data_IF_581680705862
#
_entry.id   IF_581680705862
#
_cell.length_a   1.000
_cell.length_b   1.000
_cell.length_c   1.000
_cell.angle_alpha   90.00
_cell.angle_beta   90.00
_cell.angle_gamma   90.00
#
_symmetry.space_group_name_H-M   'P 1'
#
loop_
_entity.id
_entity.type
_entity.pdbx_description
1 polymer ?
#
# COMPACT_ATOMS: atom_id res chain seq x y z
N UNK A 1 4.11 -15.61 0.55
CA UNK A 1 3.79 -14.26 0.81
C UNK A 1 3.84 -13.50 2.08
N UNK A 2 4.35 -12.39 2.47
CA UNK A 2 4.05 -11.91 3.93
C UNK A 2 3.87 -10.59 3.47
N UNK A 3 2.75 -10.14 3.37
CA UNK A 3 2.32 -8.79 3.19
C UNK A 3 1.45 -7.83 4.28
N UNK A 4 1.35 -6.57 4.22
CA UNK A 4 0.80 -5.75 5.12
C UNK A 4 0.77 -3.87 4.51
N UNK A 5 -0.65 -4.72 4.01
CA UNK A 5 -1.50 -3.48 3.03
C UNK A 5 -2.58 -3.03 3.74
N UNK A 6 -1.78 -1.39 3.67
CA UNK A 6 -2.46 -0.47 4.60
C UNK A 6 -3.18 0.77 4.54
N UNK A 7 -4.46 0.75 4.23
CA UNK A 7 -4.92 1.82 3.73
C UNK A 7 -4.00 3.26 3.93
N UNK A 8 -3.92 3.40 4.72
CA UNK A 8 -3.01 5.25 5.22
C UNK A 8 -2.09 4.84 6.45
N UNK A 9 -1.10 5.45 6.32
CA UNK A 9 0.34 5.74 7.29
C UNK A 9 0.00 6.88 8.59
N UNK A 10 -1.32 7.43 8.55
CA UNK A 10 -1.77 8.35 9.54
C UNK A 10 -3.08 8.19 9.99
N UNK A 11 -4.29 8.11 11.28
CA UNK A 11 -5.07 8.45 11.13
C UNK A 11 -5.65 9.24 11.78
N UNK A 12 -6.94 10.33 11.67
CA UNK A 12 -6.79 11.73 12.26
C UNK A 12 -6.84 11.74 13.59
N UNK A 13 -6.19 12.52 13.80
CA UNK A 13 -5.96 12.31 15.34
C UNK A 13 -5.00 11.68 16.58
N UNK A 14 -4.14 11.06 15.37
CA UNK A 14 -2.98 9.98 15.90
C UNK A 14 -1.95 10.27 15.16
N UNK A 15 -0.84 10.30 16.43
CA UNK A 15 0.97 9.71 15.43
C UNK A 15 1.10 9.03 14.48
N UNK A 16 2.02 9.48 13.22
CA UNK A 16 2.09 8.82 12.00
C UNK A 16 2.47 7.64 12.54
N UNK A 17 1.92 6.44 11.95
CA UNK A 17 2.07 5.17 11.91
C UNK A 17 1.38 4.47 13.42
N UNK A 18 1.41 5.19 14.75
CA UNK A 18 0.78 5.29 15.96
C UNK A 18 0.05 3.94 16.40
N UNK A 19 -1.09 3.91 15.37
CA UNK A 19 -1.69 2.96 15.14
C UNK A 19 -1.18 1.42 14.85
N UNK A 20 -0.65 1.42 14.59
CA UNK A 20 0.10 -0.11 13.63
C UNK A 20 1.27 -0.46 14.03
N UNK A 21 1.99 0.31 15.49
CA UNK A 21 2.89 -0.29 16.30
C UNK A 21 3.03 -1.68 16.51
N UNK A 22 1.99 -1.99 17.41
CA UNK A 22 2.00 -3.94 17.89
C UNK A 22 1.83 -4.53 16.49
N UNK A 23 0.69 -4.27 15.60
CA UNK A 23 0.93 -4.82 13.70
C UNK A 23 2.21 -5.14 13.67
N UNK A 24 2.92 -3.73 13.02
CA UNK A 24 4.17 -3.47 12.76
C UNK A 24 5.37 -4.35 13.19
N UNK A 25 5.75 -4.14 14.84
CA UNK A 25 6.35 -5.52 15.31
C UNK A 25 6.11 -6.48 15.49
N UNK A 26 4.88 -7.21 15.04
CA UNK A 26 4.74 -8.74 14.99
C UNK A 26 5.27 -8.79 13.57
N UNK A 27 4.73 -7.75 12.54
CA UNK A 27 4.24 -8.63 11.31
C UNK A 27 6.17 -8.58 11.06
N UNK A 28 6.92 -7.80 11.16
CA UNK A 28 8.84 -7.72 11.29
C UNK A 28 9.10 -8.22 12.45
N UNK A 29 8.95 -9.21 13.10
CA UNK A 29 9.75 -9.74 14.58
C UNK A 29 10.56 -10.56 13.31
N UNK A 30 10.54 -11.32 12.62
CA UNK A 30 11.83 -12.01 11.88
C UNK A 30 13.35 -11.27 11.18
N UNK A 31 12.73 -9.68 11.22
CA UNK A 31 13.21 -8.47 10.71
C UNK A 31 14.27 -7.68 11.34
N UNK A 32 15.36 -6.88 11.11
CA UNK A 32 15.99 -6.48 11.75
C UNK A 32 16.41 -4.72 10.87
N UNK A 33 16.58 -5.10 9.79
CA UNK A 33 17.16 -4.01 8.88
C UNK A 33 15.91 -4.02 7.69
N UNK A 34 14.93 -2.51 7.81
CA UNK A 34 13.61 -2.42 7.01
C UNK A 34 14.43 -1.23 5.84
N UNK A 35 14.23 -1.43 4.34
CA UNK A 35 14.16 -0.71 3.47
C UNK A 35 12.99 0.55 3.44
N UNK A 36 12.97 1.98 3.63
CA UNK A 36 12.22 2.68 3.37
C UNK A 36 12.11 2.82 2.17
N UNK A 37 11.24 3.11 1.24
CA UNK A 37 10.65 3.62 -0.02
C UNK A 37 10.32 5.04 0.05
N UNK A 38 10.84 6.10 -0.33
CA UNK A 38 10.19 7.64 -0.21
C UNK A 38 9.85 8.15 -1.20
N UNK A 39 9.30 7.38 -2.52
CA UNK A 39 9.75 8.07 -3.54
C UNK A 39 8.16 8.45 -3.94
N UNK A 40 7.25 8.33 -2.83
CA UNK A 40 5.49 8.59 -3.69
C UNK A 40 5.88 10.51 -3.55
N UNK A 41 6.48 11.00 -3.00
CA UNK A 41 6.29 12.42 -2.30
C UNK A 41 6.76 12.97 -3.38
N UNK A 42 5.84 13.74 -4.84
CA UNK A 42 6.94 14.94 -6.08
C UNK A 42 6.54 15.86 -5.70
N UNK A 43 6.35 16.66 -3.87
CA UNK A 43 7.06 18.11 -3.43
C UNK A 43 6.53 18.00 -2.23
N UNK A 44 7.16 19.10 -1.55
CA UNK A 44 7.18 19.30 0.02
C UNK A 44 7.55 18.46 1.21
N UNK A 45 8.21 17.45 0.66
CA UNK A 45 9.31 16.86 1.64
C UNK A 45 10.13 16.06 0.59
N UNK A 46 11.42 16.17 0.88
CA UNK A 46 12.71 15.37 0.47
C UNK A 46 12.37 13.81 0.44
N UNK A 47 13.01 12.85 -0.07
CA UNK A 47 12.99 11.81 0.07
C UNK A 47 14.16 11.35 1.12
N UNK A 48 15.09 12.33 1.79
CA UNK A 48 15.45 12.24 3.06
C UNK A 48 14.75 12.60 4.32
N UNK A 49 13.94 13.95 4.45
CA UNK A 49 13.01 14.04 5.43
C UNK A 49 12.19 13.15 5.64
N UNK A 50 11.46 12.13 4.20
CA UNK A 50 10.14 11.34 4.51
C UNK A 50 11.14 10.47 5.17
N UNK A 51 12.49 9.44 5.28
CA UNK A 51 13.12 8.47 5.41
C UNK A 51 13.39 8.63 6.81
N UNK A 52 13.84 9.91 7.03
CA UNK A 52 13.84 10.73 8.61
C UNK A 52 12.34 10.54 9.24
N UNK A 53 11.67 11.15 9.20
CA UNK A 53 10.41 10.83 9.91
C UNK A 53 9.94 9.39 9.70
N UNK A 54 9.87 8.39 8.79
CA UNK A 54 9.68 7.05 9.15
C UNK A 54 10.68 6.24 10.06
N UNK A 55 11.90 6.45 9.68
CA UNK A 55 13.08 6.10 10.77
C UNK A 55 12.76 6.54 12.00
N UNK A 56 12.45 7.67 12.62
CA UNK A 56 12.08 7.71 14.20
C UNK A 56 11.16 6.91 14.41
N UNK A 57 10.60 6.55 14.21
CA UNK A 57 9.13 5.74 14.25
C UNK A 57 9.47 4.38 14.31
N UNK A 58 10.31 3.81 13.10
CA UNK A 58 10.64 2.38 12.90
C UNK A 58 11.61 2.01 14.00
N UNK A 59 12.52 3.14 14.48
CA UNK A 59 13.53 3.09 15.24
C UNK A 59 13.16 3.19 17.16
N UNK A 60 11.99 3.60 17.06
CA UNK A 60 11.72 3.34 18.30
C UNK A 60 11.23 2.33 18.74
N UNK A 61 10.78 1.28 17.71
CA UNK A 61 10.08 0.01 17.63
C UNK A 61 11.33 -0.62 17.20
N UNK A 62 12.30 -0.54 17.55
CA UNK A 62 14.10 -1.49 17.57
C UNK A 62 14.29 -1.41 16.23
N UNK A 63 13.73 -1.41 15.09
CA UNK A 63 14.25 -1.61 13.63
C UNK A 63 15.32 -0.21 13.49
N UNK A 64 16.29 -1.28 12.54
CA UNK A 64 17.32 -0.42 11.80
C UNK A 64 16.32 0.13 10.47
N UNK A 65 16.33 0.88 10.03
CA UNK A 65 15.91 1.93 8.82
C UNK A 65 16.96 3.06 8.01
N UNK A 66 16.93 2.47 6.79
CA UNK A 66 17.78 3.13 5.75
C UNK A 66 16.34 3.84 4.31
N UNK A 67 16.86 4.69 3.74
CA UNK A 67 16.22 5.34 2.67
C UNK A 67 16.39 4.27 1.00
N UNK A 68 15.53 3.95 0.24
CA UNK A 68 16.35 3.27 -0.97
C UNK A 68 16.80 4.52 -1.45
N UNK A 69 17.16 5.89 -1.41
CA UNK A 69 17.72 6.71 -1.94
C UNK A 69 19.21 6.99 -1.18
N UNK A 70 19.66 5.90 -0.63
CA UNK A 70 21.29 6.09 0.12
C UNK A 70 21.70 4.72 -0.22
N UNK A 71 21.09 3.99 -1.05
CA UNK A 71 22.01 3.21 -1.67
C UNK A 71 22.15 3.36 -3.55
N UNK A 72 23.45 2.75 -3.51
CA UNK A 72 24.15 3.29 -4.74
C UNK A 72 22.96 2.56 -6.08
N UNK A 73 22.61 1.17 -5.94
CA UNK A 73 21.63 0.58 -6.25
C UNK A 73 20.48 -0.08 -5.74
N UNK A 74 19.23 -0.50 -6.47
CA UNK A 74 18.30 -1.11 -6.19
C UNK A 74 18.61 -2.85 -5.45
N UNK A 75 19.87 -3.18 -6.44
CA UNK A 75 20.31 -4.29 -5.95
C UNK A 75 20.81 -4.80 -4.51
N UNK A 76 21.54 -3.81 -4.17
CA UNK A 76 22.16 -3.24 -2.82
C UNK A 76 21.47 -2.48 -1.97
N UNK A 77 20.44 -2.40 -2.11
CA UNK A 77 19.30 -1.56 -1.36
C UNK A 77 18.65 -2.86 -1.00
N UNK A 78 18.01 -3.57 -2.00
CA UNK A 78 17.37 -4.83 -1.40
C UNK A 78 18.30 -6.29 -1.00
N UNK A 79 19.43 -6.29 -0.90
CA UNK A 79 20.35 -7.15 -0.34
C UNK A 79 20.59 -6.75 1.22
N UNK A 80 20.51 -5.73 1.62
CA UNK A 80 20.85 -4.88 2.83
C UNK A 80 19.57 -5.44 3.78
N UNK A 81 18.36 -5.45 2.81
CA UNK A 81 17.26 -5.26 3.54
C UNK A 81 16.98 -6.41 4.40
N UNK A 82 16.17 -6.85 5.09
CA UNK A 82 15.32 -8.05 6.15
C UNK A 82 14.02 -7.88 5.87
N UNK A 83 13.40 -6.42 5.55
CA UNK A 83 11.97 -6.25 4.63
C UNK A 83 11.80 -5.01 4.45
N UNK A 84 10.56 -4.18 3.74
CA UNK A 84 10.34 -3.18 3.08
C UNK A 84 9.45 -2.32 3.67
N UNK A 85 9.32 -1.51 3.54
CA UNK A 85 8.08 -0.20 3.83
C UNK A 85 8.00 0.62 2.31
N UNK A 86 6.89 0.73 1.89
CA UNK A 86 6.76 1.59 0.97
C UNK A 86 5.42 2.56 1.41
N UNK A 87 6.14 4.23 1.66
CA UNK A 87 5.26 5.02 2.12
C UNK A 87 4.44 5.62 1.01
N UNK A 88 3.02 6.39 1.54
CA UNK A 88 2.43 7.00 0.87
C UNK A 88 3.15 8.18 0.30
N UNK A 89 1.46 8.68 -0.93
CA UNK A 89 1.62 9.99 -1.43
C UNK A 89 0.74 9.82 -2.90
N UNK A 90 2.02 9.94 -4.16
CA UNK A 90 1.13 9.78 -5.46
C UNK A 90 1.57 8.54 -6.12
N UNK A 91 0.27 7.46 -6.61
CA UNK A 91 0.90 5.95 -6.78
C UNK A 91 1.91 6.18 -8.18
N UNK A 92 1.22 7.15 -9.38
CA UNK A 92 2.06 7.52 -10.04
C UNK A 92 3.50 8.04 -10.35
N UNK A 93 3.74 8.83 -9.63
CA UNK A 93 5.07 9.10 -8.98
C UNK A 93 5.86 7.89 -8.17
N UNK A 94 5.13 7.18 -7.43
CA UNK A 94 5.82 6.28 -7.13
C UNK A 94 6.48 4.88 -8.12
N UNK A 95 5.19 4.79 -8.92
CA UNK A 95 5.43 3.40 -9.71
C UNK A 95 6.59 3.93 -11.11
N UNK A 96 6.51 5.12 -11.25
CA UNK A 96 7.43 5.49 -12.32
C UNK A 96 9.19 5.72 -12.06
N UNK A 97 9.08 6.02 -10.30
CA UNK A 97 10.66 5.99 -9.65
C UNK A 97 11.22 4.76 -9.73
N UNK A 98 10.16 3.49 -9.03
CA UNK A 98 10.59 2.44 -8.88
C UNK A 98 10.99 1.74 -10.04
N UNK A 99 10.66 2.02 -11.57
CA UNK A 99 11.17 1.55 -12.51
C UNK A 99 11.93 2.04 -13.15
N UNK A 100 12.16 3.56 -12.56
CA UNK A 100 13.37 4.46 -13.34
C UNK A 100 14.65 3.99 -12.48
N UNK A 101 14.18 3.40 -11.07
CA UNK A 101 15.67 3.25 -10.17
C UNK A 101 15.68 1.74 -9.96
N UNK A 102 15.07 0.88 -10.59
CA UNK A 102 14.92 -0.67 -11.08
C UNK A 102 14.56 -1.16 -9.74
N UNK A 103 13.89 -0.39 -8.50
CA UNK A 103 13.74 -0.59 -7.19
C UNK A 103 12.51 -2.02 -7.19
N UNK A 104 11.56 -1.72 -8.51
CA UNK A 104 10.30 -2.04 -8.65
C UNK A 104 10.38 -3.67 -9.16
N UNK A 105 11.54 -4.22 -9.75
CA UNK A 105 12.14 -5.79 -9.99
C UNK A 105 12.35 -6.19 -8.94
N UNK A 106 13.78 -5.51 -8.53
CA UNK A 106 13.85 -5.68 -7.30
C UNK A 106 13.64 -6.16 -5.85
N UNK A 107 12.46 -5.63 -6.07
CA UNK A 107 11.51 -5.55 -4.77
C UNK A 107 10.87 -7.24 -4.91
N UNK A 108 10.29 -6.75 -5.90
CA UNK A 108 9.43 -8.53 -6.65
C UNK A 108 10.21 -9.27 -6.19
N UNK A 109 11.55 -9.45 -6.70
CA UNK A 109 12.48 -10.33 -6.36
C UNK A 109 11.97 -11.12 -4.94
N UNK A 110 12.77 -10.27 -4.25
CA UNK A 110 13.11 -10.32 -2.74
C UNK A 110 11.88 -10.47 -1.78
N UNK A 111 10.41 -9.76 -2.23
CA UNK A 111 9.37 -10.10 -1.77
C UNK A 111 8.81 -11.86 -2.07
N UNK A 112 9.47 -12.12 -3.56
CA UNK A 112 8.86 -13.67 -3.98
C UNK A 112 9.78 -14.24 -3.26
N UNK A 113 10.76 -14.50 -2.70
CA UNK A 113 11.66 -14.83 -1.73
C UNK A 113 11.92 -14.92 -0.58
N UNK A 114 10.66 -14.39 -0.44
CA UNK A 114 9.80 -14.33 1.12
C UNK A 114 10.12 -13.26 2.30
N UNK A 115 10.51 -11.93 1.79
CA UNK A 115 10.85 -10.83 2.55
C UNK A 115 9.75 -9.96 2.65
N UNK A 116 9.08 -10.07 4.10
CA UNK A 116 8.39 -9.08 4.57
C UNK A 116 8.03 -7.71 3.48
N UNK A 117 6.99 -7.82 3.25
CA UNK A 117 6.43 -5.86 2.60
C UNK A 117 5.29 -5.41 3.41
N UNK A 118 5.48 -4.31 3.42
CA UNK A 118 4.23 -3.19 3.43
C UNK A 118 4.08 -1.99 3.03
N UNK A 119 3.07 -1.38 2.74
CA UNK A 119 2.69 -0.70 1.61
C UNK A 119 1.57 0.07 2.57
N UNK A 120 1.76 1.56 2.58
CA UNK A 120 0.46 2.55 3.06
C UNK A 120 0.32 3.18 1.46
N UNK A 121 -0.95 3.31 1.63
CA UNK A 121 -1.50 4.42 0.83
C UNK A 121 -1.14 4.35 -1.13
N UNK A 122 -0.48 4.74 -1.42
CA UNK A 122 0.02 4.25 -2.75
C UNK A 122 1.12 2.97 -3.10
N UNK A 123 2.01 2.60 -1.31
CA UNK A 123 2.58 1.35 -1.46
C UNK A 123 1.86 0.38 -1.27
N UNK A 124 0.58 0.43 -0.37
CA UNK A 124 -0.99 -0.69 -0.72
C UNK A 124 -1.38 -0.66 -2.33
N UNK A 125 -1.59 0.52 -3.05
CA UNK A 125 -1.98 0.26 -4.07
C UNK A 125 -1.06 -1.02 -5.32
N UNK A 126 0.21 -0.91 -4.87
CA UNK A 126 1.20 -1.50 -5.19
C UNK A 126 1.43 -3.22 -5.80
N UNK A 127 0.50 -3.54 -4.30
CA UNK A 127 0.15 -4.79 -4.22
C UNK A 127 -0.95 -5.49 -4.73
N UNK A 128 -2.14 -4.87 -5.83
CA UNK A 128 -2.50 -5.13 -6.83
C UNK A 128 -1.88 -5.31 -7.89
N UNK A 129 -3.09 -6.07 -8.89
CA UNK A 129 -3.00 -6.35 -10.40
C UNK A 129 -2.30 -4.85 -11.20
N UNK A 130 -2.74 -3.71 -10.83
CA UNK A 130 -3.04 -2.49 -10.96
C UNK A 130 -2.70 -1.14 -10.89
N UNK A 131 -2.71 0.33 -10.46
CA UNK A 131 -2.74 0.91 -9.94
C UNK A 131 -3.96 1.84 -10.59
N UNK A 132 -4.76 1.36 -11.58
CA UNK A 132 -5.93 2.15 -12.24
C UNK A 132 -7.14 2.45 -11.11
N UNK A 133 -7.03 1.73 -9.87
CA UNK A 133 -7.88 2.00 -8.85
C UNK A 133 -7.29 3.13 -7.96
N UNK A 134 -6.27 3.75 -8.47
CA UNK A 134 -6.19 4.74 -7.15
C UNK A 134 -6.31 5.65 -6.91
N UNK A 135 -6.69 6.76 -6.03
CA UNK A 135 -7.67 8.23 -6.08
C UNK A 135 -6.51 9.44 -6.53
N UNK A 136 -4.75 9.50 -6.51
CA UNK A 136 -3.97 9.80 -7.20
C UNK A 136 -4.58 10.77 -8.63
N UNK A 137 -4.04 11.72 -8.51
CA UNK A 137 -3.76 12.51 -9.93
C UNK A 137 -2.77 11.89 -10.96
N UNK A 138 -3.07 11.81 -12.38
CA UNK A 138 -1.79 11.10 -13.06
C UNK A 138 -1.01 12.20 -13.45
N UNK A 139 0.04 12.80 -12.51
CA UNK A 139 0.91 13.97 -12.69
C UNK A 139 2.37 13.44 -13.42
N UNK A 140 2.09 12.10 -13.86
CA UNK A 140 3.30 11.74 -14.48
C UNK A 140 3.25 10.32 -14.96
N UNK A 141 3.59 10.13 -16.06
CA UNK A 141 3.20 8.88 -17.29
C UNK A 141 4.54 7.88 -16.49
N UNK A 142 4.23 6.82 -15.45
CA UNK A 142 4.79 5.33 -15.15
C UNK A 142 4.94 4.97 -16.72
N UNK A 143 5.65 3.68 -16.85
CA UNK A 143 6.08 3.05 -17.88
C UNK A 143 5.07 1.71 -18.19
N UNK A 144 4.21 1.66 -17.15
CA UNK A 144 3.48 0.61 -16.79
C UNK A 144 1.99 1.21 -16.00
N UNK A 145 0.96 0.66 -15.86
CA UNK A 145 0.07 1.20 -14.91
C UNK A 145 -0.22 -0.58 -14.16
N UNK A 146 0.47 -1.82 -14.92
CA UNK A 146 0.32 -2.73 -13.83
C UNK A 146 1.56 -2.58 -12.85
N UNK A 147 0.49 -3.06 -11.81
CA UNK A 147 1.18 -3.27 -10.14
C UNK A 147 2.14 -4.66 -9.81
N UNK A 148 2.25 -5.09 -8.89
CA UNK A 148 3.02 -6.55 -8.45
C UNK A 148 2.23 -7.34 -8.84
N UNK A 149 1.07 -7.61 -8.86
CA UNK A 149 -0.28 -8.63 -8.74
C UNK A 149 0.23 -9.63 -7.50
N UNK A 150 0.67 -9.08 -6.16
CA UNK A 150 0.99 -9.94 -5.40
C UNK A 150 -0.64 -10.75 -4.75
N UNK A 151 -1.50 -9.68 -4.63
CA UNK A 151 -3.01 -10.30 -4.36
C UNK A 151 -3.62 -9.92 -5.58
N UNK A 152 -4.72 -11.55 -5.91
CA UNK A 152 -5.89 -11.07 -6.63
C UNK A 152 -6.65 -10.12 -7.44
N UNK A 153 -6.61 -8.75 -6.82
CA UNK A 153 -7.49 -7.94 -6.97
C UNK A 153 -6.58 -6.51 -6.68
N UNK A 154 -7.25 -5.24 -7.38
CA UNK A 154 -6.95 -4.19 -7.09
C UNK A 154 -7.30 -3.37 -5.29
N UNK A 155 -6.55 -2.42 -4.99
CA UNK A 155 -6.80 -1.85 -3.86
C UNK A 155 -6.87 -0.23 -4.24
N UNK A 156 -8.12 0.24 -3.67
CA UNK A 156 -8.31 1.75 -3.63
C UNK A 156 -8.22 2.00 -1.93
N UNK A 157 -7.12 2.55 -1.80
CA UNK A 157 -6.45 3.31 -0.37
C UNK A 157 -7.43 4.00 0.30
N UNK A 158 -7.57 5.13 1.12
CA UNK A 158 -8.46 5.99 1.57
C UNK A 158 -10.14 5.90 1.09
N UNK A 159 -10.25 4.45 0.84
CA UNK A 159 -11.88 4.50 0.48
C UNK A 159 -12.68 5.16 1.79
N UNK A 160 -13.52 6.52 0.96
CA UNK A 160 -14.65 7.00 1.26
C UNK A 160 -16.11 6.52 0.75
N UNK A 161 -17.13 6.50 1.82
CA UNK A 161 -18.31 6.15 1.75
C UNK A 161 -19.06 7.53 1.14
N UNK A 162 -20.08 7.37 0.29
CA UNK A 162 -20.91 8.27 0.06
C UNK A 162 -21.50 9.40 1.23
N UNK A 163 -21.36 10.41 1.85
CA UNK A 163 -22.09 11.04 2.45
C UNK A 163 -23.04 11.26 2.11
N UNK A 164 -23.96 10.86 3.19
CA UNK A 164 -26.01 11.19 2.89
C UNK A 164 -26.38 12.49 2.72
N UNK A 165 -27.03 13.44 2.09
CA UNK A 165 -27.47 14.58 2.16
C UNK A 165 -26.18 15.44 1.29
N UNK A 166 -24.94 14.95 0.63
CA UNK A 166 -23.82 15.82 0.64
C UNK A 166 -24.31 16.95 -0.75
N UNK A 167 -24.33 17.85 -0.92
CA UNK A 167 -24.52 18.74 -1.98
C UNK A 167 -23.18 18.60 -3.13
N UNK A 168 -22.27 17.91 -2.96
CA UNK A 168 -20.82 17.36 -3.86
C UNK A 168 -21.65 16.81 -4.98
N UNK A 169 -21.54 17.76 -6.01
CA UNK A 169 -22.05 16.87 -7.25
C UNK A 169 -20.93 16.10 -8.21
N UNK A 170 -19.74 15.99 -7.48
CA UNK A 170 -18.60 15.29 -7.91
C UNK A 170 -19.12 13.54 -7.80
N UNK A 171 -18.69 12.55 -8.65
CA UNK A 171 -18.49 11.09 -8.34
C UNK A 171 -18.08 10.93 -7.46
N UNK A 172 -18.78 9.69 -6.62
CA UNK A 172 -18.22 8.52 -5.55
C UNK A 172 -16.99 8.03 -5.56
N UNK A 173 -15.93 7.69 -4.82
CA UNK A 173 -15.32 6.51 -4.94
C UNK A 173 -16.07 5.32 -5.67
N UNK A 174 -17.12 4.73 -5.37
CA UNK A 174 -18.29 3.76 -5.64
C UNK A 174 -18.24 4.00 -7.23
N UNK A 175 -18.70 5.40 -7.73
CA UNK A 175 -18.67 5.22 -9.18
C UNK A 175 -17.90 5.29 -10.30
N UNK A 176 -16.48 5.86 -9.22
CA UNK A 176 -15.32 5.37 -10.38
C UNK A 176 -15.09 4.14 -10.59
N UNK A 177 -15.16 3.23 -9.37
CA UNK A 177 -14.97 1.95 -9.34
C UNK A 177 -15.80 0.96 -10.03
N UNK A 178 -17.29 1.55 -10.47
CA UNK A 178 -18.10 0.67 -11.10
C UNK A 178 -17.76 1.27 -12.58
N UNK A 179 -17.13 2.60 -12.62
CA UNK A 179 -16.50 3.20 -14.10
C UNK A 179 -15.48 2.09 -14.61
N UNK A 180 -14.44 2.11 -13.88
CA UNK A 180 -13.10 0.91 -13.74
C UNK A 180 -13.79 -0.29 -14.22
N UNK A 181 -14.65 -1.13 -14.15
CA UNK A 181 -15.27 -1.92 -14.01
C UNK A 181 -16.07 -2.26 -15.28
N UNK A 182 -16.17 -1.35 -15.94
CA UNK A 182 -16.81 -1.32 -17.60
C UNK A 182 -15.84 -1.88 -18.19
N UNK A 183 -14.65 -2.06 -17.71
CA UNK A 183 -13.37 -2.33 -19.00
C UNK A 183 -12.91 -3.75 -18.68
N UNK A 184 -12.93 -3.79 -16.93
CA UNK A 184 -12.16 -4.47 -16.38
C UNK A 184 -12.33 -5.35 -15.23
N UNK A 185 -12.36 -6.82 -15.05
CA UNK A 185 -13.04 -7.73 -14.21
C UNK A 185 -12.32 -7.83 -12.91
N UNK A 186 -11.17 -7.45 -12.72
CA UNK A 186 -10.35 -7.49 -11.59
C UNK A 186 -11.23 -7.14 -10.11
N UNK A 187 -11.42 -7.39 -9.06
CA UNK A 187 -12.57 -6.81 -8.25
C UNK A 187 -11.45 -5.62 -7.28
N UNK A 188 -11.96 -4.94 -6.76
CA UNK A 188 -11.39 -4.16 -5.99
C UNK A 188 -11.80 -4.04 -4.73
N UNK A 189 -10.89 -3.74 -3.72
CA UNK A 189 -10.98 -3.94 -2.36
C UNK A 189 -10.57 -2.28 -1.66
N UNK A 190 -11.84 -1.83 -1.54
CA UNK A 190 -11.83 -0.22 -0.67
C UNK A 190 -11.61 -0.52 0.74
N UNK A 191 -10.49 0.09 0.80
CA UNK A 191 -9.95 0.33 2.29
C UNK A 191 -10.18 1.21 3.01
N UNK A 192 -10.51 1.51 3.70
CA UNK A 192 -11.12 2.38 4.93
C UNK A 192 -9.85 3.32 5.41
N UNK A 193 -9.66 4.14 6.03
CA UNK A 193 -8.43 4.75 6.77
C UNK A 193 -8.76 4.04 8.41
N UNK A 194 -7.55 3.56 9.05
CA UNK A 194 -7.52 2.74 10.22
C UNK A 194 -7.54 1.20 9.80
N UNK A 195 -7.68 0.85 8.72
CA UNK A 195 -7.93 -0.47 8.27
C UNK A 195 -6.89 -0.90 7.72
N UNK A 196 -6.56 -2.30 7.67
CA UNK A 196 -5.46 -2.60 6.72
C UNK A 196 -5.81 -4.42 6.61
N UNK A 197 -5.23 -5.52 5.51
CA UNK A 197 -5.21 -6.44 5.31
C UNK A 197 -3.87 -6.77 5.54
N UNK A 198 -3.74 -7.92 6.32
CA UNK A 198 -2.59 -8.89 6.68
C UNK A 198 -2.36 -10.36 5.80
N UNK A 199 -1.67 -10.64 5.10
CA UNK A 199 -1.13 -11.83 4.13
C UNK A 199 -0.19 -12.20 4.63
N UNK A 200 -0.40 -13.48 4.81
CA UNK A 200 0.39 -14.94 5.43
C UNK A 200 0.25 -15.79 4.29
N UNK A 201 1.21 -16.08 3.75
CA UNK A 201 0.53 -17.16 2.59
C UNK A 201 -0.20 -17.30 1.70
N UNK A 202 -1.13 -17.49 2.00
CA UNK A 202 -2.35 -17.75 0.83
C UNK A 202 -3.08 -17.73 2.05
N UNK A 203 -3.09 -16.92 3.41
CA UNK A 203 -4.19 -16.66 4.44
C UNK A 203 -4.47 -14.98 4.12
N UNK A 204 -5.62 -14.49 4.14
CA UNK A 204 -5.65 -12.91 4.29
C UNK A 204 -6.88 -12.54 5.22
N UNK A 205 -6.44 -11.55 6.31
CA UNK A 205 -7.03 -11.21 7.02
C UNK A 205 -7.18 -9.48 6.80
N UNK A 206 -8.32 -9.34 7.14
CA UNK A 206 -8.59 -7.83 7.33
C UNK A 206 -8.81 -7.69 8.96
N UNK A 207 -7.81 -6.19 9.10
CA UNK A 207 -7.45 -6.13 10.62
C UNK A 207 -7.94 -4.38 10.53
N UNK A 208 -8.02 -3.94 12.00
CA UNK A 208 -7.99 -2.70 12.29
C UNK A 208 -9.19 -2.10 12.45
N UNK A 209 -10.04 -0.53 12.74
CA UNK A 209 -11.44 0.05 13.13
C UNK A 209 -12.30 -0.65 11.83
N UNK A 210 -12.08 -0.49 10.79
CA UNK A 210 -13.26 -0.27 10.30
C UNK A 210 -13.90 -1.61 9.03
N UNK A 211 -14.30 -1.94 8.28
CA UNK A 211 -14.47 -2.89 7.32
C UNK A 211 -14.29 -2.40 6.20
N UNK A 212 -13.84 -3.40 5.13
CA UNK A 212 -13.59 -2.86 3.85
C UNK A 212 -14.92 -3.65 2.62
N UNK A 213 -14.45 -2.83 1.72
CA UNK A 213 -15.81 -2.57 0.83
C UNK A 213 -15.09 -3.34 -0.59
N UNK A 214 -15.83 -4.63 -0.88
CA UNK A 214 -15.47 -5.17 -1.88
C UNK A 214 -16.28 -5.01 -2.90
N UNK A 215 -15.98 -4.63 -4.12
CA UNK A 215 -16.34 -4.28 -5.23
C UNK A 215 -16.19 -5.47 -6.79
N UNK A 216 -17.36 -6.50 -6.74
CA UNK A 216 -17.10 -7.33 -8.13
C UNK A 216 -17.71 -6.76 -9.50
N UNK A 217 -17.02 -7.15 -10.77
CA UNK A 217 -17.80 -6.37 -11.58
C UNK A 217 -19.39 -7.00 -11.79
N UNK A 218 -20.39 -6.01 -12.02
CA UNK A 218 -22.22 -6.36 -12.45
C UNK A 218 -22.44 -6.66 -11.02
N UNK A 219 -21.79 -6.87 -9.22
CA UNK A 219 -22.47 -7.32 -8.40
C UNK A 219 -22.78 -6.10 -7.53
N UNK A 220 -23.84 -6.01 -6.82
CA UNK A 220 -23.55 -5.34 -5.25
C UNK A 220 -22.72 -5.57 -4.84
N UNK A 221 -21.73 -3.77 -4.33
CA UNK A 221 -20.84 -4.34 -3.38
C UNK A 221 -21.19 -5.12 -1.94
N UNK A 222 -20.19 -5.59 -1.80
CA UNK A 222 -20.02 -6.28 -0.66
C UNK A 222 -19.64 -5.56 1.23
N UNK A 223 -19.74 -5.25 1.84
CA UNK A 223 -18.99 -5.34 3.26
C UNK A 223 -18.69 -6.53 4.30
N UNK A 224 -17.03 -6.16 3.84
CA UNK A 224 -16.30 -7.09 4.99
C UNK A 224 -15.91 -6.97 6.43
N UNK A 225 -16.77 -7.42 7.00
CA UNK A 225 -16.90 -7.08 8.84
C UNK A 225 -15.65 -8.52 9.40
N UNK A 226 -14.47 -7.74 9.92
CA UNK A 226 -13.98 -8.75 10.91
C UNK A 226 -13.75 -9.94 10.49
N UNK A 227 -12.68 -10.46 9.72
CA UNK A 227 -11.87 -11.59 9.76
C UNK A 227 -12.62 -12.66 8.79
N UNK A 228 -12.54 -12.70 7.79
CA UNK A 228 -13.07 -13.59 6.72
C UNK A 228 -11.45 -14.00 6.27
N UNK A 229 -10.71 -15.13 6.68
CA UNK A 229 -9.99 -16.22 5.63
C UNK A 229 -10.21 -16.10 4.58
N UNK A 230 -9.54 -15.46 3.89
CA UNK A 230 -9.61 -15.60 2.31
C UNK A 230 -8.49 -16.52 1.65
N UNK A 231 -9.39 -17.43 1.22
CA UNK A 231 -7.89 -17.71 0.52
C UNK A 231 -7.84 -17.66 -0.83
N UNK A 232 -6.19 -17.26 -0.69
CA UNK A 232 -5.76 -16.65 -2.24
C UNK A 232 -5.65 -17.91 -3.05
N UNK A 233 -7.10 -18.12 -3.86
CA UNK A 233 -6.72 -19.07 -4.68
C UNK A 233 -7.30 -18.59 -6.13
#
# INVERSE_FOLDING_TARGET
>A
MNLLIVSTSTVYGKPYLSYLEEECRDFFSSAKKILFIPFARPGGMTHHAYTAKAKEVFSSWGFEMRGAHEFTDAQEGCRWADGFFTGGGNTFVLTKTLHETGYFNAIDTAVQAGKPYMGTSAGANLTGISICTTNDMPIVYPPSFEAWGWVPFNINAHYLDPVEGSTHMGETRETRIKEFHHFNDQPVYGLREGSWIRVHGNRMELKGAHTARIFYKGKTALEFENISLLNLE
#
